data_IF_976456935752
#
_entry.id   IF_976456935752
#
_cell.length_a   1.000
_cell.length_b   1.000
_cell.length_c   1.000
_cell.angle_alpha   90.00
_cell.angle_beta   90.00
_cell.angle_gamma   90.00
#
_symmetry.space_group_name_H-M   'P 1'
#
loop_
_entity.id
_entity.type
_entity.pdbx_description
1 polymer ?
#
# COMPACT_ATOMS: atom_id res chain seq x y z
N UNK A 1 4.78 8.77 6.58
CA UNK A 1 4.17 7.58 7.09
C UNK A 1 5.27 6.65 7.64
N UNK A 2 6.44 6.43 6.71
CA UNK A 2 7.58 5.33 6.94
C UNK A 2 8.05 5.68 8.65
N UNK A 3 8.27 6.69 9.15
CA UNK A 3 8.92 6.62 10.70
C UNK A 3 7.49 6.11 11.10
N UNK A 4 6.30 6.10 11.01
CA UNK A 4 5.07 5.96 12.07
C UNK A 4 4.56 4.32 12.18
N UNK A 5 4.98 3.59 11.00
CA UNK A 5 5.03 2.45 10.81
C UNK A 5 6.45 1.54 11.60
N UNK A 6 7.46 2.21 11.21
CA UNK A 6 8.72 1.97 11.62
C UNK A 6 8.89 1.62 12.94
N UNK A 7 8.43 3.21 13.38
CA UNK A 7 8.10 3.67 15.36
C UNK A 7 7.08 2.34 15.59
N UNK A 8 6.08 1.95 15.27
CA UNK A 8 4.83 0.90 15.91
C UNK A 8 5.68 -0.43 16.01
N UNK A 9 7.03 -0.88 15.17
CA UNK A 9 7.02 -2.12 15.14
C UNK A 9 8.29 -1.98 15.95
N UNK A 10 8.69 -0.79 16.94
CA UNK A 10 10.24 -0.46 17.71
C UNK A 10 11.18 -0.20 16.80
N UNK A 11 11.26 -0.22 15.70
CA UNK A 11 12.11 -0.07 14.91
C UNK A 11 13.06 1.49 14.78
N UNK A 12 13.66 1.97 14.28
CA UNK A 12 14.51 3.49 14.69
C UNK A 12 14.46 3.79 12.47
N UNK A 13 13.74 4.67 12.33
CA UNK A 13 14.15 5.14 10.44
C UNK A 13 15.28 5.85 10.55
N UNK A 14 16.04 6.27 11.44
CA UNK A 14 17.15 7.01 11.37
C UNK A 14 18.11 6.16 11.58
N UNK A 15 17.72 5.00 11.65
CA UNK A 15 19.05 3.77 11.37
C UNK A 15 18.72 3.18 9.79
N UNK A 16 17.67 3.11 9.47
CA UNK A 16 17.40 2.66 8.40
C UNK A 16 17.95 3.90 7.04
N UNK A 17 17.35 4.99 6.89
CA UNK A 17 18.07 6.21 5.75
C UNK A 17 18.40 7.40 6.94
N UNK A 18 19.02 7.43 7.69
CA UNK A 18 19.47 8.44 8.35
C UNK A 18 18.20 9.80 8.72
N UNK A 19 18.30 10.72 9.10
CA UNK A 19 17.78 11.72 9.26
C UNK A 19 16.54 12.66 8.47
N UNK A 20 15.31 12.98 9.08
CA UNK A 20 14.43 13.35 7.50
C UNK A 20 15.25 14.49 6.25
N UNK A 21 16.19 14.82 6.64
CA UNK A 21 16.61 15.43 5.65
C UNK A 21 18.30 14.75 4.59
N UNK A 22 18.04 13.19 4.99
CA UNK A 22 18.90 12.53 4.61
C UNK A 22 18.33 12.53 3.42
N UNK A 23 19.46 12.67 1.57
CA UNK A 23 19.26 12.39 0.58
C UNK A 23 18.36 10.72 0.72
N UNK A 24 19.24 9.81 1.28
CA UNK A 24 18.40 8.23 1.35
C UNK A 24 17.00 8.35 1.64
N UNK A 25 16.09 9.20 2.22
CA UNK A 25 14.67 9.44 2.14
C UNK A 25 14.40 9.58 0.44
N UNK A 26 14.66 10.36 -0.30
CA UNK A 26 14.52 10.88 -1.79
C UNK A 26 15.17 9.21 -2.19
N UNK A 27 16.06 9.21 -2.31
CA UNK A 27 16.38 7.97 -2.89
C UNK A 27 15.49 6.59 -2.79
N UNK A 28 14.93 6.93 -1.84
CA UNK A 28 13.91 5.27 -1.85
C UNK A 28 12.58 5.90 -1.99
N UNK A 29 11.97 6.73 -2.60
CA UNK A 29 10.77 7.27 -2.69
C UNK A 29 10.17 6.84 -4.31
N UNK A 30 9.48 5.87 -3.94
CA UNK A 30 9.02 5.23 -5.70
C UNK A 30 8.05 6.86 -6.55
N UNK A 31 7.50 8.19 -5.54
CA UNK A 31 6.85 8.77 -6.28
C UNK A 31 7.88 9.51 -7.03
N UNK A 32 9.14 10.16 -6.19
CA UNK A 32 10.02 10.98 -6.64
C UNK A 32 10.96 10.37 -7.80
N UNK A 33 10.57 8.84 -7.92
CA UNK A 33 11.39 7.97 -9.22
C UNK A 33 10.10 7.49 -9.63
N UNK A 34 9.20 7.40 -9.87
CA UNK A 34 8.28 7.18 -10.93
C UNK A 34 8.82 6.47 -12.12
N UNK A 35 9.36 7.74 -12.91
CA UNK A 35 9.95 7.89 -14.65
C UNK A 35 11.10 6.08 -14.54
N UNK A 36 11.09 5.42 -13.52
CA UNK A 36 12.11 4.58 -13.81
C UNK A 36 10.87 3.42 -13.55
N UNK A 37 9.55 3.68 -12.89
CA UNK A 37 8.73 2.37 -13.73
C UNK A 37 8.25 2.29 -14.91
N UNK A 38 8.55 3.04 -15.75
CA UNK A 38 8.63 2.49 -17.60
C UNK A 38 8.88 1.69 -17.92
N UNK A 39 7.76 1.44 -18.63
CA UNK A 39 8.17 -0.57 -19.17
C UNK A 39 7.99 -1.77 -17.98
N UNK A 40 7.32 -1.21 -16.91
CA UNK A 40 6.79 -2.16 -15.86
C UNK A 40 5.57 -2.43 -15.94
N UNK A 41 5.25 -3.38 -15.57
CA UNK A 41 3.40 -3.81 -15.66
C UNK A 41 3.33 -3.58 -13.95
N UNK A 42 2.59 -2.89 -14.03
CA UNK A 42 1.99 -1.90 -12.37
C UNK A 42 0.80 -2.83 -11.89
N UNK A 43 0.59 -3.66 -10.93
CA UNK A 43 -1.19 -3.35 -10.23
C UNK A 43 -0.73 -2.39 -9.04
N UNK A 44 -1.41 -1.64 -8.74
CA UNK A 44 -1.31 -1.04 -7.37
C UNK A 44 -2.77 -0.83 -6.87
N UNK A 45 -3.14 -1.37 -5.82
CA UNK A 45 -4.74 -1.10 -5.23
C UNK A 45 -4.18 -0.32 -3.32
N UNK A 46 -5.97 -0.13 -3.16
CA UNK A 46 -6.03 0.32 -1.98
C UNK A 46 -7.13 0.61 -1.34
N UNK A 47 -7.64 0.71 -0.17
CA UNK A 47 -8.67 0.68 0.39
C UNK A 47 -8.89 2.48 0.77
N UNK A 48 -9.98 2.26 2.06
CA UNK A 48 -10.23 3.87 2.28
C UNK A 48 -9.56 3.74 3.54
N UNK A 49 -9.35 2.35 4.39
CA UNK A 49 -9.78 2.45 5.31
C UNK A 49 -10.69 2.48 6.03
N UNK A 50 -11.98 2.77 5.53
CA UNK A 50 -13.44 2.19 6.08
C UNK A 50 -13.44 0.71 6.02
N UNK A 51 -14.06 0.30 7.14
CA UNK A 51 -14.56 -1.05 7.32
C UNK A 51 -15.39 -1.71 6.37
N UNK A 52 -14.80 -2.82 5.79
CA UNK A 52 -15.37 -3.51 5.02
C UNK A 52 -15.98 -4.92 5.26
N UNK A 53 -16.07 -6.09 4.48
CA UNK A 53 -16.62 -7.26 4.24
C UNK A 53 -15.61 -8.60 5.01
N UNK A 54 -14.21 -7.72 4.85
CA UNK A 54 -13.02 -8.91 5.34
C UNK A 54 -12.48 -8.21 6.05
N UNK A 55 -13.07 -7.22 7.23
CA UNK A 55 -12.74 -6.69 8.46
C UNK A 55 -13.89 -7.56 9.71
N UNK A 56 -13.39 -9.01 9.90
CA UNK A 56 -14.45 -9.61 10.38
C UNK A 56 -13.72 -10.46 11.46
N UNK A 57 -14.25 -11.10 12.86
CA UNK A 57 -13.46 -12.28 13.27
C UNK A 57 -12.92 -13.31 12.69
N UNK A 58 -13.69 -13.60 11.85
CA UNK A 58 -12.86 -15.12 11.52
C UNK A 58 -11.99 -14.95 10.26
N UNK A 59 -12.12 -13.55 9.55
CA UNK A 59 -10.60 -13.07 9.60
C UNK A 59 -9.30 -12.89 10.09
N UNK A 60 -9.46 -12.96 11.22
CA UNK A 60 -8.73 -12.92 12.48
C UNK A 60 -8.69 -13.90 13.33
N UNK A 61 -9.18 -15.06 12.05
CA UNK A 61 -9.01 -16.52 13.20
C UNK A 61 -9.41 -15.94 14.46
N UNK A 62 -10.33 -15.85 15.06
CA UNK A 62 -11.27 -15.75 16.66
C UNK A 62 -10.25 -14.61 17.09
N UNK A 63 -9.65 -13.94 17.03
CA UNK A 63 -8.51 -12.86 17.28
C UNK A 63 -9.32 -11.47 17.43
N UNK A 64 -9.95 -11.50 18.48
CA UNK A 64 -10.94 -9.83 18.82
C UNK A 64 -9.66 -8.64 18.72
N UNK A 65 -8.53 -8.91 19.53
CA UNK A 65 -7.53 -7.66 19.66
C UNK A 65 -6.73 -7.81 18.53
N UNK A 66 -6.55 -8.38 17.66
CA UNK A 66 -6.16 -7.91 15.92
C UNK A 66 -7.05 -7.40 15.15
N UNK A 67 -8.41 -8.07 15.28
CA UNK A 67 -9.57 -7.09 14.89
C UNK A 67 -9.90 -5.20 14.87
N UNK A 68 -9.73 -5.40 16.06
CA UNK A 68 -9.81 -3.92 16.92
C UNK A 68 -8.18 -3.24 16.24
N UNK A 69 -7.21 -4.05 15.98
CA UNK A 69 -6.20 -3.37 15.98
C UNK A 69 -6.50 -3.11 14.15
N UNK A 70 -6.96 -3.74 13.22
CA UNK A 70 -6.75 -3.64 11.75
C UNK A 70 -8.16 -2.29 12.08
N UNK A 71 -9.20 -2.41 12.42
CA UNK A 71 -10.29 -1.18 12.66
C UNK A 71 -9.92 -0.03 13.35
N UNK A 72 -8.83 0.36 13.87
CA UNK A 72 -8.01 1.69 14.45
C UNK A 72 -6.88 1.46 13.70
N UNK A 73 -6.01 1.12 13.96
CA UNK A 73 -4.60 1.34 13.57
C UNK A 73 -4.40 0.66 11.66
N UNK A 74 -5.01 0.11 11.90
CA UNK A 74 -4.84 -0.46 10.12
C UNK A 74 -6.19 0.29 9.78
N UNK A 75 -6.82 1.00 9.63
CA UNK A 75 -8.25 2.02 9.73
C UNK A 75 -7.23 2.91 8.95
N UNK A 76 -6.37 3.61 9.88
CA UNK A 76 -5.29 5.14 9.75
C UNK A 76 -4.85 4.98 8.75
N UNK A 77 -3.76 3.45 8.83
CA UNK A 77 -2.80 3.18 8.17
C UNK A 77 -3.17 3.25 6.24
N UNK A 78 -4.42 2.76 5.92
CA UNK A 78 -4.94 2.86 5.20
C UNK A 78 -5.47 3.79 4.37
N UNK A 79 -6.07 4.71 5.15
CA UNK A 79 -6.43 5.46 4.63
C UNK A 79 -5.05 7.23 4.52
N UNK A 80 -4.09 6.60 5.00
CA UNK A 80 -2.69 7.52 4.71
C UNK A 80 -2.11 7.15 2.91
N UNK A 81 -2.42 5.57 3.36
CA UNK A 81 -1.71 5.16 2.16
C UNK A 81 -2.70 5.04 0.66
N UNK A 82 -3.96 5.13 0.71
CA UNK A 82 -5.23 5.48 -0.29
C UNK A 82 -4.59 7.03 -0.62
N UNK A 83 -4.35 8.21 0.26
CA UNK A 83 -3.79 9.11 -0.63
C UNK A 83 -2.28 9.63 -1.04
N UNK A 84 -1.75 8.65 -0.10
CA UNK A 84 -0.45 8.35 -1.38
C UNK A 84 -0.60 7.77 -2.55
N UNK A 85 -1.25 6.87 -3.05
CA UNK A 85 -1.79 6.10 -4.08
C UNK A 85 -2.03 6.97 -5.11
N UNK A 86 -3.07 7.83 -4.46
CA UNK A 86 -3.82 8.89 -5.24
C UNK A 86 -2.60 9.40 -5.84
N UNK A 87 -1.67 10.26 -4.83
CA UNK A 87 -0.66 11.02 -5.60
C UNK A 87 0.19 10.71 -6.79
N UNK A 88 0.24 9.21 -6.72
CA UNK A 88 1.45 8.33 -7.19
C UNK A 88 0.60 7.99 -8.50
N UNK A 89 -0.77 7.77 -8.58
CA UNK A 89 -1.39 7.52 -9.82
C UNK A 89 -0.97 8.88 -10.57
N UNK A 90 -1.59 10.14 -10.16
CA UNK A 90 -1.49 11.07 -10.55
C UNK A 90 -0.31 11.32 -11.53
N UNK A 91 0.89 11.02 -10.45
CA UNK A 91 2.32 11.38 -11.31
C UNK A 91 2.60 10.30 -12.37
N UNK A 92 2.16 8.89 -12.08
CA UNK A 92 2.10 7.95 -13.22
C UNK A 92 1.56 8.40 -14.64
N UNK A 93 0.15 8.95 -14.83
CA UNK A 93 -0.26 10.11 -15.67
C UNK A 93 -0.15 11.01 -16.17
N UNK A 94 0.49 12.20 -15.84
CA UNK A 94 1.89 12.87 -16.23
C UNK A 94 3.09 12.59 -16.80
N UNK A 95 3.77 11.61 -16.62
CA UNK A 95 4.74 11.25 -17.22
C UNK A 95 4.38 10.02 -18.32
N UNK A 96 2.89 9.84 -18.67
CA UNK A 96 2.42 8.72 -19.52
C UNK A 96 3.13 7.15 -19.41
N UNK A 97 2.80 6.97 -18.11
CA UNK A 97 3.20 5.41 -17.88
C UNK A 97 1.89 4.60 -17.63
N UNK A 98 1.65 3.87 -18.11
CA UNK A 98 0.55 2.90 -17.75
C UNK A 98 0.43 2.27 -16.43
N UNK A 99 -0.38 2.15 -15.89
CA UNK A 99 -0.88 1.26 -14.68
C UNK A 99 -1.77 0.86 -14.06
N UNK A 100 -2.37 -0.35 -13.49
CA UNK A 100 -3.42 -0.58 -13.12
C UNK A 100 -3.78 -0.28 -11.89
N UNK A 101 -4.68 0.61 -11.78
CA UNK A 101 -4.96 1.01 -10.46
C UNK A 101 -6.29 0.16 -9.78
N UNK A 102 -6.64 -0.37 -8.47
CA UNK A 102 -7.77 -0.94 -8.02
C UNK A 102 -7.91 0.22 -6.42
N UNK A 103 -8.46 0.77 -6.57
CA UNK A 103 -9.05 2.01 -5.55
C UNK A 103 -10.60 0.84 -4.87
N UNK A 104 -10.22 0.46 -3.72
CA UNK A 104 -11.29 -0.37 -3.19
C UNK A 104 -12.50 1.00 -2.45
N UNK A 105 -13.56 0.78 -1.97
CA UNK A 105 -14.50 1.75 -1.70
C UNK A 105 -14.38 1.85 0.00
N UNK A 106 -14.16 0.57 0.24
CA UNK A 106 -13.66 0.21 1.69
C UNK A 106 -12.78 -0.70 1.94
N UNK A 107 -12.04 -0.83 3.11
CA UNK A 107 -11.17 -1.52 3.27
C UNK A 107 -9.99 -1.62 4.33
N UNK A 108 -9.52 -2.31 5.15
CA UNK A 108 -8.33 -1.42 6.06
C UNK A 108 -7.43 -2.62 5.59
N UNK A 109 -6.44 -1.98 6.56
CA UNK A 109 -5.04 -2.44 6.34
C UNK A 109 -4.49 -3.81 7.03
N UNK A 110 -5.41 -5.12 6.00
CA UNK A 110 -5.43 -6.14 6.66
C UNK A 110 -5.38 -7.11 6.17
N UNK A 111 -4.94 -8.64 6.47
CA UNK A 111 -4.62 -10.31 5.27
C UNK A 111 -5.48 -10.07 4.65
N UNK A 112 -6.99 -10.13 4.62
CA UNK A 112 -7.97 -10.40 3.75
C UNK A 112 -7.70 -9.51 2.65
N UNK A 113 -7.75 -8.36 2.27
CA UNK A 113 -7.83 -7.58 1.37
C UNK A 113 -6.33 -7.69 0.39
N UNK A 114 -5.26 -7.97 0.89
CA UNK A 114 -4.49 -8.37 0.65
C UNK A 114 -3.98 -9.49 -0.46
N UNK A 115 -4.73 -10.72 0.58
CA UNK A 115 -5.05 -11.92 0.05
C UNK A 115 -6.02 -11.66 -1.52
N UNK A 116 -7.25 -10.91 -1.34
CA UNK A 116 -7.94 -10.81 -2.41
C UNK A 116 -6.81 -9.95 -3.82
N UNK A 117 -6.59 -8.79 -3.30
CA UNK A 117 -5.95 -7.82 -4.84
C UNK A 117 -4.24 -9.00 -4.74
N UNK A 118 -3.98 -10.32 -4.52
CA UNK A 118 -3.28 -10.76 -5.07
C UNK A 118 -3.94 -12.05 -6.04
N UNK A 119 -4.96 -11.99 -5.81
CA UNK A 119 -6.25 -13.13 -6.77
C UNK A 119 -6.76 -12.10 -7.65
N UNK A 120 -7.00 -10.53 -7.65
CA UNK A 120 -7.12 -9.69 -8.57
C UNK A 120 -5.71 -9.13 -9.60
N UNK A 121 -4.79 -9.22 -9.09
CA UNK A 121 -3.37 -9.07 -9.79
C UNK A 121 -3.00 -9.61 -10.70
N UNK A 122 -3.15 -10.86 -10.67
CA UNK A 122 -2.93 -12.47 -11.18
C UNK A 122 -3.49 -12.47 -12.62
N UNK A 123 -4.25 -12.28 -13.35
CA UNK A 123 -4.23 -12.41 -14.58
C UNK A 123 -3.53 -11.19 -15.23
N UNK A 124 -3.27 -10.06 -14.74
CA UNK A 124 -2.05 -9.26 -15.07
C UNK A 124 -1.05 -9.37 -15.23
N UNK A 125 -0.61 -10.49 -14.37
CA UNK A 125 0.80 -10.73 -13.93
C UNK A 125 0.99 -11.87 -15.13
N UNK A 126 0.25 -12.95 -14.94
CA UNK A 126 0.00 -13.83 -15.79
C UNK A 126 0.65 -13.53 -17.47
N UNK A 127 -0.07 -12.55 -17.69
CA UNK A 127 -0.30 -11.75 -18.91
C UNK A 127 1.20 -11.27 -19.34
N UNK A 128 1.67 -10.85 -18.14
CA UNK A 128 3.09 -10.01 -18.52
C UNK A 128 4.44 -10.94 -18.54
N UNK A 129 4.58 -12.27 -17.86
CA UNK A 129 5.35 -13.57 -17.39
C UNK A 129 5.14 -14.17 -18.59
N UNK A 130 4.37 -14.37 -19.75
CA UNK A 130 4.26 -14.88 -20.97
C UNK A 130 4.29 -14.10 -22.19
N UNK A 131 4.90 -12.71 -22.08
CA UNK A 131 5.73 -12.59 -23.34
C UNK A 131 6.99 -12.58 -23.47
#
# INVERSE_FOLDING_TARGET
MVAAVVGRWRGNPINMWGPPQDPTWAANDPYLHAEQLRDTTLYISTGTGQPGPLDTLDQTRGDAGKLAGQLTSGAVLEAITNACTAQLRERLQQLGIPATFDFHPTGTHSWGYWQRDLHNSWPLFEAALNR
#
